data_IF_296171757995
#
_entry.id   IF_296171757995
#
_cell.length_a   1.000
_cell.length_b   1.000
_cell.length_c   1.000
_cell.angle_alpha   90.00
_cell.angle_beta   90.00
_cell.angle_gamma   90.00
#
_symmetry.space_group_name_H-M   'P 1'
#
loop_
_entity.id
_entity.type
_entity.pdbx_description
1 polymer ?
#
# COMPACT_ATOMS: atom_id res chain seq x y z
N UNK A 1 -33.43 -34.45 -10.11
CA UNK A 1 -33.72 -34.79 -8.26
C UNK A 1 -33.80 -36.20 -8.19
N UNK A 2 -35.20 -36.23 -8.31
CA UNK A 2 -35.70 -38.03 -7.69
C UNK A 2 -34.88 -38.93 -7.79
N UNK A 3 -34.14 -39.50 -8.71
CA UNK A 3 -33.31 -40.35 -9.48
C UNK A 3 -32.06 -40.29 -8.38
N UNK A 4 -31.87 -38.66 -8.35
CA UNK A 4 -30.36 -38.79 -7.22
C UNK A 4 -30.83 -39.14 -5.91
N UNK A 5 -31.64 -38.97 -5.44
CA UNK A 5 -32.21 -39.31 -3.98
C UNK A 5 -32.57 -40.54 -3.98
N UNK A 6 -32.62 -41.15 -4.85
CA UNK A 6 -33.27 -42.44 -4.88
C UNK A 6 -32.31 -43.44 -4.59
N UNK A 7 -31.16 -43.12 -5.75
CA UNK A 7 -29.73 -43.90 -5.36
C UNK A 7 -29.15 -43.96 -4.32
N UNK A 8 -28.91 -42.89 -3.74
CA UNK A 8 -28.45 -42.43 -2.12
C UNK A 8 -29.56 -43.25 -0.82
N UNK A 9 -30.78 -43.64 -1.27
CA UNK A 9 -31.19 -44.27 -0.27
C UNK A 9 -31.10 -45.90 -0.26
N UNK A 10 -30.63 -46.52 -1.61
CA UNK A 10 -30.61 -47.53 -1.53
C UNK A 10 -28.91 -47.95 -1.04
N UNK A 11 -28.24 -47.09 -0.69
CA UNK A 11 -26.67 -47.38 -0.69
C UNK A 11 -26.46 -47.36 0.59
N UNK A 12 -26.60 -45.74 1.06
CA UNK A 12 -26.60 -45.40 2.13
C UNK A 12 -27.06 -43.53 2.48
N UNK A 13 -28.11 -44.19 3.08
CA UNK A 13 -29.29 -42.79 3.96
C UNK A 13 -28.18 -41.39 4.07
N UNK A 14 -28.15 -40.60 3.45
CA UNK A 14 -27.39 -39.20 3.59
C UNK A 14 -27.62 -38.69 5.07
N UNK A 15 -27.03 -38.15 5.85
CA UNK A 15 -27.14 -37.72 7.22
C UNK A 15 -27.56 -36.00 6.88
N UNK A 16 -27.75 -35.50 5.76
CA UNK A 16 -28.15 -34.03 5.20
C UNK A 16 -27.64 -33.75 3.81
N UNK A 17 -29.11 -33.35 3.44
CA UNK A 17 -28.73 -32.59 1.98
C UNK A 17 -28.79 -31.03 1.73
N UNK A 18 -27.77 -30.57 1.24
CA UNK A 18 -27.60 -29.12 0.80
C UNK A 18 -27.77 -28.98 -0.68
N UNK A 19 -28.66 -28.34 -0.80
CA UNK A 19 -29.40 -27.36 -2.42
C UNK A 19 -28.67 -26.45 -2.34
N UNK A 20 -27.95 -26.64 -3.42
CA UNK A 20 -27.08 -24.99 -4.11
C UNK A 20 -27.93 -24.43 -5.18
N UNK A 21 -28.30 -23.19 -4.85
CA UNK A 21 -28.84 -22.59 -6.12
C UNK A 21 -30.06 -22.70 -6.10
N UNK A 22 -30.72 -21.72 -6.99
CA UNK A 22 -32.36 -21.75 -7.25
C UNK A 22 -33.19 -22.93 -7.44
N UNK A 23 -32.32 -23.69 -9.02
CA UNK A 23 -32.93 -24.72 -9.49
C UNK A 23 -32.77 -25.89 -8.76
N UNK A 24 -31.66 -26.34 -7.94
CA UNK A 24 -31.69 -27.19 -6.99
C UNK A 24 -32.82 -27.17 -6.19
N UNK A 25 -33.18 -25.72 -5.52
CA UNK A 25 -34.55 -25.96 -4.51
C UNK A 25 -35.50 -25.90 -5.14
N UNK A 26 -36.14 -25.25 -6.66
CA UNK A 26 -36.96 -25.29 -7.07
C UNK A 26 -37.56 -26.97 -7.46
N UNK A 27 -36.63 -27.60 -8.22
CA UNK A 27 -36.37 -28.98 -8.35
C UNK A 27 -36.59 -30.30 -7.44
N UNK A 28 -36.10 -29.92 -5.82
CA UNK A 28 -37.10 -30.44 -4.24
C UNK A 28 -38.02 -29.72 -4.39
N UNK A 29 -38.01 -28.89 -4.22
CA UNK A 29 -39.44 -28.62 -3.84
C UNK A 29 -40.96 -29.15 -4.54
N UNK A 30 -40.27 -29.24 -6.10
CA UNK A 30 -41.23 -29.99 -7.05
C UNK A 30 -41.61 -31.40 -6.26
N UNK A 31 -40.70 -31.87 -6.03
CA UNK A 31 -40.99 -33.73 -5.30
C UNK A 31 -41.81 -33.66 -4.46
N UNK A 32 -42.60 -35.19 -5.08
CA UNK A 32 -43.84 -35.48 -3.68
C UNK A 32 -43.02 -35.58 -2.31
N UNK A 33 -43.44 -35.39 -0.92
CA UNK A 33 -43.50 -35.78 0.11
C UNK A 33 -42.99 -37.00 0.42
N UNK A 34 -43.44 -38.11 -0.35
CA UNK A 34 -42.62 -39.87 -0.36
C UNK A 34 -41.58 -39.91 -1.14
N UNK A 35 -41.01 -38.94 -2.23
CA UNK A 35 -40.05 -38.98 -2.62
C UNK A 35 -38.66 -38.49 -1.70
N UNK A 36 -39.33 -37.01 -1.04
CA UNK A 36 -38.26 -36.39 -0.32
C UNK A 36 -37.09 -37.26 1.16
N UNK A 37 -38.43 -38.11 1.61
CA UNK A 37 -38.14 -38.33 2.94
C UNK A 37 -37.77 -37.57 4.11
N UNK A 38 -36.92 -38.54 5.27
CA UNK A 38 -37.08 -37.27 6.49
C UNK A 38 -35.65 -36.59 6.84
N UNK A 39 -34.69 -36.71 5.78
CA UNK A 39 -33.48 -36.11 5.80
C UNK A 39 -33.77 -34.73 6.08
N UNK A 40 -32.64 -34.31 6.88
CA UNK A 40 -32.81 -32.42 6.72
C UNK A 40 -32.22 -32.16 5.66
N UNK A 41 -32.95 -31.01 5.39
CA UNK A 41 -32.25 -30.41 4.21
C UNK A 41 -32.11 -28.62 4.44
N UNK A 42 -30.51 -28.22 3.63
CA UNK A 42 -30.15 -27.03 4.02
C UNK A 42 -30.21 -26.51 2.82
N UNK A 43 -30.42 -25.06 2.78
CA UNK A 43 -30.50 -24.45 1.09
C UNK A 43 -29.00 -23.34 1.38
N UNK A 44 -28.76 -23.03 0.09
CA UNK A 44 -27.75 -21.98 -0.08
C UNK A 44 -28.12 -21.65 -1.42
N UNK A 45 -27.35 -20.19 -1.52
CA UNK A 45 -27.49 -19.49 -2.93
C UNK A 45 -28.85 -19.89 -3.56
N UNK A 46 -29.50 -19.91 -2.59
CA UNK A 46 -31.44 -19.62 -3.45
C UNK A 46 -32.00 -18.01 -3.27
N UNK A 47 -32.66 -17.25 -3.93
CA UNK A 47 -33.41 -16.51 -3.62
C UNK A 47 -34.68 -16.10 -3.04
N UNK A 48 -34.82 -15.69 -1.75
CA UNK A 48 -36.14 -15.39 -1.12
C UNK A 48 -37.17 -15.27 -1.95
N UNK A 49 -37.12 -14.71 -3.17
CA UNK A 49 -38.31 -14.81 -4.02
C UNK A 49 -38.40 -15.54 -4.71
N UNK A 50 -39.31 -16.50 -5.09
CA UNK A 50 -39.38 -17.36 -6.19
C UNK A 50 -40.57 -17.80 -7.16
N UNK A 51 -40.49 -18.46 -7.90
CA UNK A 51 -41.90 -18.42 -9.30
C UNK A 51 -42.14 -20.07 -9.00
N UNK A 52 -43.85 -20.17 -9.69
CA UNK A 52 -44.31 -21.59 -9.63
C UNK A 52 -43.69 -21.72 -10.94
N UNK A 53 -43.13 -23.23 -11.36
CA UNK A 53 -43.04 -23.49 -12.33
C UNK A 53 -43.94 -23.23 -12.97
N UNK A 54 -44.03 -23.57 -14.69
CA UNK A 54 -44.68 -23.45 -15.60
C UNK A 54 -45.93 -24.77 -15.66
N UNK A 55 -47.05 -24.78 -16.09
CA UNK A 55 -48.01 -25.80 -16.59
C UNK A 55 -47.05 -26.82 -17.68
N UNK A 56 -47.19 -27.81 -18.05
CA UNK A 56 -46.96 -28.52 -18.94
C UNK A 56 -47.32 -28.08 -20.06
N UNK A 57 -46.56 -27.70 -21.17
CA UNK A 57 -47.07 -27.21 -22.58
C UNK A 57 -47.19 -25.27 -22.50
N UNK A 58 -46.77 -24.80 -21.29
CA UNK A 58 -46.94 -23.19 -21.08
C UNK A 58 -45.42 -22.29 -22.12
N UNK A 59 -45.75 -21.73 -23.39
CA UNK A 59 -45.26 -21.12 -23.86
C UNK A 59 -44.20 -20.36 -23.15
N UNK A 60 -43.09 -21.04 -22.81
CA UNK A 60 -41.62 -19.67 -21.92
C UNK A 60 -41.30 -18.38 -22.42
N UNK A 61 -41.94 -18.22 -23.67
CA UNK A 61 -41.38 -16.85 -24.23
C UNK A 61 -42.49 -15.63 -23.90
N UNK A 62 -43.78 -16.34 -23.31
CA UNK A 62 -45.07 -15.38 -22.85
C UNK A 62 -45.03 -15.69 -21.76
N UNK A 63 -44.31 -16.53 -20.78
CA UNK A 63 -44.70 -17.01 -19.66
C UNK A 63 -44.08 -15.56 -18.29
N UNK A 64 -45.27 -14.92 -17.97
CA UNK A 64 -44.83 -13.79 -16.90
C UNK A 64 -45.61 -14.35 -15.78
N UNK A 65 -44.60 -15.06 -14.82
CA UNK A 65 -44.77 -15.74 -13.06
C UNK A 65 -45.19 -14.33 -12.54
N UNK A 66 -45.92 -15.10 -11.62
CA UNK A 66 -45.57 -13.52 -10.17
C UNK A 66 -44.75 -14.52 -9.16
N UNK A 67 -43.87 -12.88 -8.86
CA UNK A 67 -43.06 -12.91 -8.03
C UNK A 67 -43.47 -13.67 -6.43
N UNK A 68 -43.26 -14.76 -6.25
CA UNK A 68 -43.82 -14.93 -4.60
C UNK A 68 -42.73 -14.72 -3.34
N UNK A 69 -43.10 -14.80 -2.13
CA UNK A 69 -42.09 -14.77 -1.20
C UNK A 69 -42.24 -16.14 -0.42
N UNK A 70 -40.90 -16.66 -0.54
CA UNK A 70 -40.96 -17.85 -0.11
C UNK A 70 -41.23 -18.13 1.40
N UNK A 71 -41.15 -17.42 2.20
CA UNK A 71 -41.85 -16.98 3.68
C UNK A 71 -42.77 -16.89 3.63
N UNK A 72 -43.30 -16.16 3.30
CA UNK A 72 -45.07 -15.75 3.78
C UNK A 72 -45.88 -16.80 2.60
N UNK A 73 -45.41 -17.32 1.04
CA UNK A 73 -46.38 -17.94 0.33
C UNK A 73 -46.10 -19.61 0.40
N UNK A 74 -44.73 -19.79 1.44
CA UNK A 74 -45.16 -21.26 1.61
C UNK A 74 -44.61 -22.24 3.13
N UNK A 75 -45.45 -21.52 3.45
CA UNK A 75 -45.42 -21.61 5.04
C UNK A 75 -45.51 -23.19 5.14
N UNK A 76 -44.70 -23.98 5.84
CA UNK A 76 -44.59 -25.50 5.65
C UNK A 76 -43.65 -26.27 4.89
N UNK A 77 -42.58 -25.05 4.20
CA UNK A 77 -42.01 -25.88 3.58
C UNK A 77 -40.81 -26.85 4.57
N UNK A 78 -40.54 -28.07 3.70
CA UNK A 78 -39.30 -28.91 4.52
C UNK A 78 -38.12 -28.42 4.80
N UNK A 79 -37.95 -27.21 4.03
CA UNK A 79 -36.63 -26.64 3.47
C UNK A 79 -36.26 -25.24 5.22
N UNK A 80 -35.89 -26.12 5.83
CA UNK A 80 -35.60 -24.96 7.43
C UNK A 80 -34.75 -24.47 7.78
N UNK A 81 -33.56 -24.58 7.20
CA UNK A 81 -32.17 -24.08 7.44
C UNK A 81 -31.72 -23.82 6.50
N UNK A 82 -30.27 -22.77 6.62
CA UNK A 82 -30.10 -22.69 5.41
C UNK A 82 -29.96 -21.22 5.16
N UNK A 83 -29.08 -20.36 3.87
CA UNK A 83 -28.89 -18.84 3.58
C UNK A 83 -29.51 -18.77 2.49
N UNK A 84 -30.35 -18.02 2.46
CA UNK A 84 -31.35 -17.23 1.31
C UNK A 84 -30.76 -15.38 0.81
N UNK A 85 -30.68 -15.37 -0.38
CA UNK A 85 -30.50 -14.11 -0.54
C UNK A 85 -31.77 -13.04 -0.88
N UNK A 86 -31.71 -11.83 -0.93
CA UNK A 86 -32.63 -11.01 -1.39
C UNK A 86 -32.31 -10.42 -2.32
N UNK A 87 -32.44 -9.67 -3.36
CA UNK A 87 -32.18 -8.69 -4.52
C UNK A 87 -32.97 -7.26 -3.59
N UNK A 88 -32.16 -6.82 -3.01
CA UNK A 88 -32.79 -4.90 -3.20
C UNK A 88 -33.22 -4.50 -3.96
N UNK A 89 -34.19 -5.14 -4.86
CA UNK A 89 -34.37 -3.96 -6.41
C UNK A 89 -35.25 -2.24 -6.02
N UNK A 90 -35.68 -2.30 -4.95
CA UNK A 90 -36.32 -0.80 -4.64
C UNK A 90 -34.54 0.11 -3.90
N UNK A 91 -33.68 -0.79 -3.50
CA UNK A 91 -32.29 0.20 -2.63
C UNK A 91 -32.02 0.62 -4.25
N UNK A 92 -31.61 -0.46 -5.15
CA UNK A 92 -31.23 0.27 -6.36
C UNK A 92 -31.76 1.23 -7.40
N UNK A 93 -32.50 1.34 -7.42
CA UNK A 93 -33.82 2.26 -8.30
C UNK A 93 -33.51 3.57 -7.43
N UNK A 94 -33.54 3.77 -5.72
CA UNK A 94 -33.68 4.28 -5.36
C UNK A 94 -32.06 5.36 -5.37
N UNK A 95 -30.80 4.35 -5.75
CA UNK A 95 -29.76 4.66 -5.83
C UNK A 95 -29.68 5.16 -7.09
N UNK A 96 -29.77 4.62 -7.85
CA UNK A 96 -30.26 5.25 -9.64
C UNK A 96 -30.48 6.28 -9.69
N UNK A 97 -31.68 6.77 -9.05
CA UNK A 97 -32.36 7.97 -9.19
C UNK A 97 -31.82 9.23 -8.14
N UNK A 98 -30.73 8.92 -7.08
CA UNK A 98 -29.91 10.01 -6.20
C UNK A 98 -28.98 10.22 -7.38
N UNK A 99 -27.99 9.16 -8.20
CA UNK A 99 -27.07 9.31 -9.00
C UNK A 99 -27.23 9.60 -10.18
N UNK A 100 -28.23 9.60 -10.68
CA UNK A 100 -29.16 9.78 -12.03
C UNK A 100 -30.55 10.46 -11.94
N UNK A 101 -30.66 11.57 -11.18
CA UNK A 101 -31.98 12.15 -11.23
C UNK A 101 -32.81 12.69 -12.65
N UNK A 102 -32.07 12.51 -13.78
CA UNK A 102 -32.82 12.77 -15.26
C UNK A 102 -33.69 11.11 -15.35
N UNK A 103 -33.31 9.76 -14.84
CA UNK A 103 -33.41 8.66 -15.25
C UNK A 103 -35.32 8.79 -15.52
N UNK A 104 -35.93 8.29 -16.74
CA UNK A 104 -37.06 8.23 -16.88
C UNK A 104 -37.36 6.67 -17.17
N UNK A 105 -36.39 5.77 -17.34
CA UNK A 105 -36.62 4.14 -18.10
C UNK A 105 -35.28 3.40 -17.54
N UNK A 106 -35.38 2.26 -16.66
CA UNK A 106 -34.46 1.23 -16.40
C UNK A 106 -35.02 0.08 -17.46
N UNK A 107 -33.77 -0.17 -18.07
CA UNK A 107 -33.73 -1.14 -18.73
C UNK A 107 -33.00 -2.34 -17.87
N UNK A 108 -33.69 -3.80 -17.97
CA UNK A 108 -33.50 -4.41 -17.12
C UNK A 108 -32.99 -6.05 -18.31
N UNK A 109 -31.92 -6.46 -18.02
CA UNK A 109 -31.37 -7.74 -18.54
C UNK A 109 -31.46 -9.19 -17.56
N UNK A 110 -32.36 -9.73 -18.29
CA UNK A 110 -32.43 -11.37 -17.65
C UNK A 110 -32.40 -12.15 -18.36
N UNK A 111 -31.65 -13.60 -18.13
CA UNK A 111 -31.48 -14.38 -18.44
C UNK A 111 -32.60 -15.13 -18.52
N UNK A 112 -32.39 -16.86 -20.10
CA UNK A 112 -33.50 -17.64 -19.88
C UNK A 112 -33.29 -18.73 -18.69
N UNK A 113 -32.50 -18.31 -17.59
CA UNK A 113 -32.23 -19.54 -16.31
C UNK A 113 -33.80 -19.32 -15.42
N UNK A 114 -34.03 -20.59 -14.97
CA UNK A 114 -35.18 -20.09 -13.58
C UNK A 114 -34.92 -18.95 -13.27
N UNK A 115 -33.64 -19.13 -12.45
CA UNK A 115 -32.86 -17.85 -11.53
C UNK A 115 -33.22 -16.44 -12.21
N UNK A 116 -32.92 -16.21 -13.80
CA UNK A 116 -33.18 -14.73 -14.45
C UNK A 116 -34.54 -14.61 -14.33
N UNK A 117 -35.50 -15.66 -14.77
CA UNK A 117 -36.91 -15.17 -14.74
C UNK A 117 -37.78 -15.05 -13.22
N UNK A 118 -37.24 -15.62 -12.66
CA UNK A 118 -37.39 -15.51 -10.83
C UNK A 118 -37.09 -13.78 -10.65
N UNK A 119 -35.66 -13.47 -10.53
CA UNK A 119 -35.38 -12.19 -10.64
C UNK A 119 -36.18 -10.99 -11.75
N UNK A 120 -36.67 -11.27 -12.82
CA UNK A 120 -37.23 -10.63 -13.84
C UNK A 120 -38.66 -10.37 -13.10
N UNK A 121 -39.02 -11.46 -12.71
CA UNK A 121 -40.57 -11.32 -11.69
C UNK A 121 -40.21 -10.45 -10.81
N UNK A 122 -39.67 -10.45 -9.85
CA UNK A 122 -39.71 -9.77 -8.65
C UNK A 122 -39.06 -8.23 -9.23
N UNK A 123 -38.34 -8.13 -9.67
CA UNK A 123 -38.12 -6.52 -11.26
C UNK A 123 -39.02 -5.93 -11.22
N UNK A 124 -40.38 -6.95 -12.15
CA UNK A 124 -41.63 -6.05 -12.43
C UNK A 124 -42.65 -5.97 -11.04
N UNK A 125 -42.99 -6.70 -10.09
CA UNK A 125 -43.01 -6.44 -8.96
C UNK A 125 -42.75 -5.36 -7.88
N UNK A 126 -41.44 -5.22 -7.85
CA UNK A 126 -40.87 -4.08 -7.56
C UNK A 126 -41.38 -2.68 -8.18
N UNK A 127 -40.76 -3.04 -9.68
CA UNK A 127 -41.24 -1.51 -10.39
C UNK A 127 -42.57 -1.17 -10.10
N UNK A 128 -43.10 -1.52 -9.74
CA UNK A 128 -44.91 -0.98 -9.15
C UNK A 128 -44.62 -0.06 -8.44
N UNK A 129 -43.88 0.30 -7.54
CA UNK A 129 -43.63 1.07 -6.46
C UNK A 129 -43.05 2.47 -7.13
N UNK A 130 -42.57 2.61 -8.21
CA UNK A 130 -42.16 3.38 -9.37
C UNK A 130 -42.61 3.79 -10.04
N UNK A 131 -43.73 4.52 -10.41
CA UNK A 131 -44.98 4.57 -11.43
C UNK A 131 -43.92 5.94 -12.26
N UNK A 132 -43.83 6.49 -12.06
CA UNK A 132 -42.78 7.82 -12.93
C UNK A 132 -41.52 6.75 -13.41
N UNK A 133 -41.04 5.52 -13.24
CA UNK A 133 -40.10 5.29 -14.23
C UNK A 133 -40.75 3.87 -15.21
N UNK A 134 -40.35 3.72 -16.59
CA UNK A 134 -40.77 3.05 -17.14
C UNK A 134 -40.01 1.86 -17.06
N UNK A 135 -39.90 0.80 -17.53
CA UNK A 135 -39.74 -0.38 -17.50
C UNK A 135 -39.43 -0.95 -18.84
N UNK A 136 -38.19 -1.31 -19.12
CA UNK A 136 -37.64 -1.79 -20.60
C UNK A 136 -37.35 -3.23 -20.04
N UNK A 137 -37.65 -4.45 -20.34
CA UNK A 137 -37.16 -5.93 -20.44
C UNK A 137 -36.19 -6.29 -21.54
N UNK A 138 -35.08 -6.42 -21.35
CA UNK A 138 -33.99 -6.87 -22.27
C UNK A 138 -34.07 -8.53 -21.64
N UNK A 139 -35.04 -9.52 -22.43
CA UNK A 139 -35.55 -11.10 -21.69
C UNK A 139 -34.59 -11.60 -22.77
N UNK A 140 -34.03 -12.63 -21.68
CA UNK A 140 -33.25 -13.77 -22.66
C UNK A 140 -33.42 -14.97 -23.07
N UNK A 141 -35.17 -14.93 -22.94
CA UNK A 141 -36.24 -15.80 -23.35
C UNK A 141 -36.64 -15.55 -24.62
N UNK A 142 -36.48 -14.26 -24.94
CA UNK A 142 -37.48 -13.59 -26.36
C UNK A 142 -35.45 -13.10 -27.16
N UNK A 143 -34.49 -12.93 -26.39
CA UNK A 143 -33.69 -12.69 -27.08
C UNK A 143 -32.19 -13.20 -27.10
N UNK A 144 -31.71 -13.37 -27.98
CA UNK A 144 -29.92 -13.16 -28.19
C UNK A 144 -29.04 -12.75 -27.35
N UNK A 145 -27.80 -12.33 -27.32
CA UNK A 145 -26.70 -11.81 -26.86
C UNK A 145 -26.57 -10.68 -28.23
N UNK A 146 -26.65 -11.08 -29.45
CA UNK A 146 -26.85 -10.13 -30.60
C UNK A 146 -27.51 -9.36 -30.20
N UNK A 147 -29.34 -9.60 -30.31
CA UNK A 147 -30.41 -8.78 -30.27
C UNK A 147 -30.30 -7.81 -29.23
N UNK A 148 -30.11 -7.97 -28.16
CA UNK A 148 -29.57 -7.47 -26.89
C UNK A 148 -28.64 -6.21 -26.97
N UNK A 149 -27.59 -6.67 -27.94
CA UNK A 149 -26.53 -5.55 -28.18
C UNK A 149 -26.73 -4.47 -29.29
N UNK A 150 -27.87 -4.85 -29.98
CA UNK A 150 -28.57 -4.22 -30.83
C UNK A 150 -29.88 -3.00 -29.91
N UNK A 151 -30.19 -4.21 -29.56
CA UNK A 151 -31.57 -3.02 -28.63
C UNK A 151 -30.69 -1.99 -27.35
N UNK A 152 -29.61 -2.28 -26.88
CA UNK A 152 -28.31 -1.35 -26.35
C UNK A 152 -28.70 -0.02 -27.05
N UNK A 153 -28.09 -0.25 -28.26
CA UNK A 153 -27.88 1.11 -29.52
C UNK A 153 -29.24 2.14 -29.18
N UNK A 154 -30.71 0.95 -29.18
CA UNK A 154 -31.83 1.99 -29.70
C UNK A 154 -32.72 2.61 -28.48
N UNK A 155 -31.57 2.01 -26.97
CA UNK A 155 -32.57 2.52 -26.20
C UNK A 155 -32.89 4.01 -25.71
N UNK A 156 -34.23 4.40 -25.35
CA UNK A 156 -34.36 5.67 -25.45
C UNK A 156 -33.47 6.42 -24.52
N UNK A 157 -33.03 7.84 -24.47
CA UNK A 157 -32.61 8.61 -23.70
C UNK A 157 -33.29 8.68 -22.19
N UNK A 158 -31.78 8.93 -21.65
CA UNK A 158 -32.22 8.88 -19.92
C UNK A 158 -32.47 7.40 -19.53
N UNK A 159 -32.24 6.65 -20.21
CA UNK A 159 -32.14 5.21 -19.71
C UNK A 159 -30.98 4.81 -19.30
N UNK A 160 -31.10 3.50 -17.61
CA UNK A 160 -29.93 3.28 -16.68
C UNK A 160 -30.52 2.03 -17.07
N UNK A 161 -29.27 1.24 -17.58
CA UNK A 161 -29.16 -0.51 -17.19
C UNK A 161 -29.29 -0.71 -16.26
N UNK A 162 -29.98 -1.86 -15.62
CA UNK A 162 -30.12 -2.52 -14.25
C UNK A 162 -29.41 -4.18 -14.93
N UNK A 163 -28.06 -4.81 -14.39
CA UNK A 163 -27.99 -5.71 -15.10
C UNK A 163 -28.46 -6.83 -13.70
N UNK A 164 -29.09 -8.02 -14.17
CA UNK A 164 -29.61 -8.98 -13.54
C UNK A 164 -28.59 -9.72 -13.71
N UNK A 165 -28.59 -11.01 -14.48
CA UNK A 165 -27.81 -12.67 -14.91
C UNK A 165 -27.89 -12.77 -16.19
N UNK A 166 -26.91 -12.74 -16.95
CA UNK A 166 -27.32 -13.58 -18.31
C UNK A 166 -26.26 -14.81 -18.59
N UNK A 167 -26.64 -15.96 -18.91
CA UNK A 167 -26.11 -17.03 -18.76
C UNK A 167 -26.45 -17.80 -20.15
N UNK A 168 -27.67 -17.81 -19.89
CA UNK A 168 -28.35 -18.28 -21.14
C UNK A 168 -29.57 -17.83 -22.07
N UNK A 169 -29.67 -17.70 -22.91
CA UNK A 169 -30.12 -16.81 -24.14
C UNK A 169 -31.42 -18.09 -24.53
N UNK A 170 -32.18 -17.40 -25.53
CA UNK A 170 -33.36 -17.81 -26.11
C UNK A 170 -32.50 -19.25 -26.98
N UNK A 171 -32.02 -19.55 -27.41
CA UNK A 171 -31.26 -20.94 -28.22
C UNK A 171 -30.58 -21.43 -26.90
N UNK A 172 -30.58 -21.68 -25.73
CA UNK A 172 -30.37 -22.20 -24.49
C UNK A 172 -28.64 -22.31 -25.02
N UNK A 173 -27.92 -21.44 -25.75
CA UNK A 173 -26.48 -20.99 -25.63
C UNK A 173 -25.88 -20.62 -24.29
N UNK A 174 -25.24 -21.21 -23.84
CA UNK A 174 -24.59 -20.90 -22.63
C UNK A 174 -23.58 -19.76 -22.61
N UNK A 175 -23.08 -18.49 -21.84
CA UNK A 175 -22.30 -17.51 -21.69
C UNK A 175 -21.66 -17.43 -20.42
N UNK A 176 -20.23 -17.35 -21.05
CA UNK A 176 -19.45 -17.32 -19.66
C UNK A 176 -19.36 -15.62 -19.63
N UNK A 177 -18.86 -15.45 -18.31
CA UNK A 177 -18.40 -13.60 -18.02
C UNK A 177 -18.38 -13.04 -18.47
N UNK A 178 -17.50 -13.43 -20.01
CA UNK A 178 -17.24 -12.35 -21.12
C UNK A 178 -18.15 -11.63 -22.03
N UNK A 179 -19.35 -12.38 -21.85
CA UNK A 179 -20.63 -11.79 -22.68
C UNK A 179 -21.22 -10.64 -22.12
N UNK A 180 -21.22 -10.59 -20.85
CA UNK A 180 -21.47 -9.38 -20.26
C UNK A 180 -21.00 -8.38 -20.91
N UNK A 181 -19.54 -8.35 -20.67
CA UNK A 181 -18.62 -7.24 -20.89
C UNK A 181 -18.56 -6.96 -22.71
N UNK A 182 -18.87 -8.07 -23.44
CA UNK A 182 -18.99 -7.42 -24.61
C UNK A 182 -20.16 -6.78 -25.17
N UNK A 183 -21.36 -6.63 -24.43
CA UNK A 183 -22.74 -6.16 -24.36
C UNK A 183 -22.15 -4.92 -24.10
N UNK A 184 -21.49 -4.79 -22.74
CA UNK A 184 -21.49 -3.51 -22.47
C UNK A 184 -20.50 -2.54 -23.52
N UNK A 185 -19.63 -3.36 -23.70
CA UNK A 185 -18.72 -2.64 -25.11
C UNK A 185 -19.46 -1.97 -26.17
N UNK A 186 -20.34 -2.38 -26.34
CA UNK A 186 -21.66 -2.31 -27.35
C UNK A 186 -22.32 -0.67 -27.28
N UNK A 187 -22.23 -0.49 -26.11
CA UNK A 187 -23.28 0.71 -25.23
C UNK A 187 -22.19 1.58 -24.14
N UNK A 188 -21.15 1.63 -24.64
CA UNK A 188 -20.21 2.54 -23.46
C UNK A 188 -20.29 3.55 -22.61
N UNK A 189 -21.13 4.40 -23.34
CA UNK A 189 -22.22 5.42 -22.62
C UNK A 189 -23.09 5.51 -21.71
N UNK A 190 -23.67 4.21 -21.46
CA UNK A 190 -24.95 3.20 -21.36
C UNK A 190 -23.98 3.73 -19.56
N UNK A 191 -25.42 4.55 -18.71
CA UNK A 191 -24.70 4.13 -17.19
C UNK A 191 -25.15 2.55 -16.76
N UNK A 192 -24.98 1.51 -16.31
CA UNK A 192 -24.75 0.55 -15.92
C UNK A 192 -24.91 -0.17 -14.38
N UNK A 193 -25.35 -0.11 -13.65
CA UNK A 193 -25.60 -1.16 -12.63
C UNK A 193 -25.98 -2.53 -12.25
N UNK A 194 -25.72 -3.20 -11.59
CA UNK A 194 -25.72 -4.56 -11.02
C UNK A 194 -26.55 -4.72 -9.64
N UNK A 195 -27.44 -5.87 -9.95
CA UNK A 195 -27.94 -6.29 -9.11
C UNK A 195 -27.66 -7.56 -7.75
N UNK A 196 -27.03 -7.94 -9.10
CA UNK A 196 -26.06 -9.61 -8.71
C UNK A 196 -24.28 -9.48 -8.65
N UNK A 197 -23.85 -8.15 -8.60
CA UNK A 197 -22.74 -7.47 -8.84
C UNK A 197 -22.31 -8.22 -9.79
N UNK A 198 -22.55 -8.51 -11.12
CA UNK A 198 -21.59 -8.57 -12.39
C UNK A 198 -21.67 -7.36 -12.63
N UNK A 199 -20.27 -7.54 -13.17
CA UNK A 199 -19.61 -6.58 -13.90
C UNK A 199 -19.44 -4.90 -12.78
N UNK A 200 -19.01 -5.16 -11.59
CA UNK A 200 -19.10 -4.44 -10.43
C UNK A 200 -17.25 -4.69 -10.70
N UNK A 201 -16.62 -3.22 -11.19
CA UNK A 201 -15.36 -3.47 -10.97
C UNK A 201 -14.68 -3.65 -12.48
N UNK A 202 -15.50 -3.47 -13.59
CA UNK A 202 -15.03 -3.82 -14.78
C UNK A 202 -16.16 -2.46 -15.28
N UNK A 203 -17.52 -2.89 -15.66
CA UNK A 203 -18.44 -1.87 -16.46
C UNK A 203 -19.55 -1.34 -15.57
N UNK A 204 -19.55 -2.13 -14.71
CA UNK A 204 -21.09 -1.47 -13.65
C UNK A 204 -20.31 -0.26 -12.60
N UNK A 205 -20.75 0.59 -12.47
CA UNK A 205 -20.98 1.64 -11.67
C UNK A 205 -21.21 1.68 -10.21
N UNK A 206 -22.00 0.49 -9.98
CA UNK A 206 -22.19 0.11 -8.75
C UNK A 206 -23.53 -0.58 -8.80
N UNK A 207 -23.85 -1.05 -7.43
CA UNK A 207 -25.14 -1.91 -6.58
C UNK A 207 -25.59 -1.97 -5.66
N UNK A 208 -26.32 -2.46 -5.61
CA UNK A 208 -26.82 -2.70 -4.09
C UNK A 208 -26.70 -4.59 -4.19
N UNK A 209 -26.08 -4.98 -3.62
CA UNK A 209 -25.62 -6.77 -3.65
C UNK A 209 -25.63 -7.32 -2.57
N UNK A 210 -26.24 -8.67 -2.78
CA UNK A 210 -25.80 -9.42 -1.41
C UNK A 210 -24.72 -9.74 -1.17
N UNK A 211 -24.43 -10.50 0.07
CA UNK A 211 -22.66 -10.52 0.61
C UNK A 211 -22.30 -11.75 0.47
N UNK A 212 -21.49 -12.54 -0.21
CA UNK A 212 -21.45 -13.79 -0.23
C UNK A 212 -20.04 -14.25 0.72
N UNK A 213 -19.15 -13.13 0.72
CA UNK A 213 -17.75 -13.15 1.02
C UNK A 213 -17.74 -14.50 2.55
N UNK A 214 -18.54 -14.71 3.19
CA UNK A 214 -18.64 -15.48 4.41
C UNK A 214 -19.39 -16.82 4.21
N UNK A 215 -20.15 -17.35 3.10
CA UNK A 215 -21.30 -17.93 2.70
C UNK A 215 -21.17 -19.06 3.36
N UNK A 216 -19.80 -19.90 2.81
CA UNK A 216 -19.27 -21.24 2.79
C UNK A 216 -18.67 -21.60 4.22
N UNK A 217 -18.22 -20.88 4.88
CA UNK A 217 -17.67 -20.61 6.46
C UNK A 217 -18.98 -20.81 7.32
N UNK A 218 -19.99 -20.25 6.90
CA UNK A 218 -21.23 -20.04 8.02
C UNK A 218 -21.74 -20.87 7.40
N UNK A 219 -22.15 -21.56 5.89
CA UNK A 219 -23.15 -22.95 5.68
C UNK A 219 -22.13 -23.68 6.51
N UNK A 220 -21.04 -24.06 6.51
CA UNK A 220 -20.48 -25.06 7.10
C UNK A 220 -20.77 -25.15 8.36
N UNK A 221 -20.55 -24.13 9.20
CA UNK A 221 -20.89 -23.95 11.06
C UNK A 221 -22.42 -24.56 10.76
N UNK A 222 -23.22 -23.71 9.88
CA UNK A 222 -24.92 -24.33 10.23
C UNK A 222 -25.35 -25.80 9.94
N UNK A 223 -24.35 -26.37 8.80
CA UNK A 223 -24.37 -27.74 8.67
C UNK A 223 -24.01 -28.73 9.88
N UNK A 224 -23.10 -28.13 10.51
CA UNK A 224 -22.57 -28.80 11.83
C UNK A 224 -24.10 -28.50 13.24
N UNK A 225 -24.46 -27.98 12.90
CA UNK A 225 -25.35 -27.72 14.26
C UNK A 225 -26.74 -28.28 13.80
N UNK A 226 -27.42 -28.56 12.21
CA UNK A 226 -28.17 -29.36 12.22
C UNK A 226 -27.73 -30.62 12.11
N UNK A 227 -26.78 -31.60 11.98
CA UNK A 227 -26.51 -32.45 11.91
C UNK A 227 -25.88 -32.83 13.58
N UNK A 228 -26.15 -31.94 14.26
CA UNK A 228 -25.96 -32.26 15.58
C UNK A 228 -27.43 -32.26 16.28
N UNK A 229 -28.18 -31.22 15.68
CA UNK A 229 -29.56 -31.38 16.67
C UNK A 229 -31.09 -30.54 15.13
N UNK A 230 -31.40 -31.57 14.20
CA UNK A 230 -31.99 -30.78 13.19
C UNK A 230 -32.95 -30.12 13.88
N UNK A 231 -33.50 -29.59 15.24
CA UNK A 231 -34.54 -29.16 15.39
C UNK A 231 -33.98 -27.53 16.01
N UNK A 232 -32.72 -27.31 15.43
CA UNK A 232 -31.98 -26.06 15.42
C UNK A 232 -31.77 -25.37 14.12
N UNK A 233 -33.07 -25.55 13.46
CA UNK A 233 -32.59 -25.02 11.78
C UNK A 233 -33.39 -23.69 11.83
N UNK A 234 -32.48 -22.84 11.20
CA UNK A 234 -33.15 -21.37 10.92
C UNK A 234 -32.52 -21.17 9.45
N UNK A 235 -33.41 -20.31 8.07
CA UNK A 235 -33.15 -19.54 7.41
C UNK A 235 -32.48 -18.03 7.60
N UNK A 236 -31.37 -17.89 7.35
CA UNK A 236 -30.51 -16.62 7.38
C UNK A 236 -30.41 -15.80 6.03
N UNK A 237 -31.64 -14.51 6.33
CA UNK A 237 -31.03 -13.98 5.08
C UNK A 237 -29.87 -13.16 5.23
N UNK A 238 -29.45 -13.43 3.50
CA UNK A 238 -27.78 -12.98 3.63
C UNK A 238 -28.40 -11.46 3.30
N UNK A 239 -27.33 -10.52 4.09
CA UNK A 239 -27.52 -9.25 4.30
C UNK A 239 -26.82 -8.47 2.33
N UNK A 240 -27.52 -7.44 1.96
CA UNK A 240 -26.98 -6.62 1.31
C UNK A 240 -25.97 -5.29 1.60
N UNK A 241 -25.17 -5.00 0.51
CA UNK A 241 -24.17 -3.74 1.17
C UNK A 241 -23.83 -3.25 -0.60
N UNK A 242 -23.93 -2.16 -0.41
CA UNK A 242 -23.87 -0.91 -1.39
C UNK A 242 -22.53 -0.64 -2.10
N UNK A 243 -21.56 -1.32 -3.32
CA UNK A 243 -20.72 -1.64 -4.07
C UNK A 243 -20.84 -0.23 -5.14
N UNK A 244 -19.53 0.28 -5.40
CA UNK A 244 -19.75 1.34 -5.76
C UNK A 244 -18.28 1.06 -7.19
N UNK A 245 -18.21 1.09 -8.49
CA UNK A 245 -16.78 1.31 -8.61
C UNK A 245 -16.14 2.69 -8.83
N UNK A 246 -14.70 2.92 -7.88
CA UNK A 246 -14.47 4.28 -7.14
C UNK A 246 -13.76 4.81 -8.71
N UNK A 247 -13.19 4.02 -9.96
CA UNK A 247 -12.96 4.71 -11.52
C UNK A 247 -14.22 5.43 -11.70
N UNK A 248 -15.12 4.40 -12.19
CA UNK A 248 -16.44 4.87 -12.97
C UNK A 248 -17.12 5.86 -11.95
N UNK A 249 -17.07 5.96 -10.94
CA UNK A 249 -17.96 7.13 -9.76
C UNK A 249 -17.33 8.25 -10.01
N UNK A 250 -15.60 8.49 -10.04
CA UNK A 250 -14.97 9.61 -10.45
C UNK A 250 -14.83 10.02 -12.02
N UNK A 251 -14.86 9.27 -12.99
CA UNK A 251 -14.70 9.14 -14.36
C UNK A 251 -15.81 10.03 -14.85
N UNK A 252 -17.34 9.47 -14.14
CA UNK A 252 -18.82 9.87 -14.47
C UNK A 252 -19.28 11.06 -13.46
N UNK A 253 -18.45 11.77 -12.66
CA UNK A 253 -18.40 12.65 -11.55
C UNK A 253 -19.63 12.49 -10.64
N UNK A 254 -19.44 11.24 -9.95
CA UNK A 254 -21.03 10.66 -9.43
C UNK A 254 -20.88 11.12 -7.94
N UNK A 255 -21.68 11.82 -7.36
CA UNK A 255 -21.76 12.42 -5.99
C UNK A 255 -22.64 11.13 -4.95
N UNK A 256 -21.63 10.69 -4.63
CA UNK A 256 -21.81 8.95 -3.80
C UNK A 256 -22.14 9.78 -2.31
N UNK A 257 -21.84 11.06 -1.78
CA UNK A 257 -22.49 11.12 -0.78
C UNK A 257 -23.67 11.54 -0.30
N UNK A 258 -24.84 11.69 -1.70
CA UNK A 258 -25.87 11.44 -1.58
C UNK A 258 -26.19 10.02 -1.40
N UNK A 259 -25.93 8.88 -1.32
CA UNK A 259 -26.51 7.56 -0.71
C UNK A 259 -26.53 7.26 0.36
N UNK A 260 -27.68 6.99 0.90
CA UNK A 260 -27.59 6.66 2.12
C UNK A 260 -26.55 5.47 2.95
N UNK A 261 -25.98 5.12 3.70
CA UNK A 261 -25.23 4.26 4.74
C UNK A 261 -23.91 3.96 3.89
N UNK A 262 -23.23 2.96 4.39
CA UNK A 262 -21.96 2.72 4.11
C UNK A 262 -21.60 2.26 2.77
N UNK A 263 -20.78 2.61 2.40
CA UNK A 263 -20.71 2.18 0.41
C UNK A 263 -19.48 1.91 0.75
N UNK A 264 -19.11 0.63 0.08
CA UNK A 264 -17.80 -0.14 -0.26
C UNK A 264 -17.21 0.32 -1.41
N UNK A 265 -15.97 1.19 -1.62
CA UNK A 265 -15.62 1.55 -3.28
C UNK A 265 -14.86 -0.17 -3.85
N UNK A 266 -14.66 -0.33 -4.68
CA UNK A 266 -13.83 -1.51 -5.18
C UNK A 266 -13.18 -0.63 -6.95
N UNK A 267 -12.03 -0.98 -7.43
CA UNK A 267 -11.51 -0.30 -8.23
C UNK A 267 -11.04 1.12 -7.93
N UNK A 268 -10.60 1.49 -6.40
CA UNK A 268 -10.26 2.52 -6.68
C UNK A 268 -8.75 2.60 -6.81
N UNK A 269 -8.40 3.77 -7.47
CA UNK A 269 -6.93 4.33 -8.14
C UNK A 269 -6.28 4.86 -6.96
N UNK A 270 -5.33 4.41 -6.55
CA UNK A 270 -4.37 4.56 -5.67
C UNK A 270 -4.70 6.51 -5.94
N UNK A 271 -4.59 6.87 -4.57
CA UNK A 271 -3.85 8.43 -4.33
C UNK A 271 -2.37 8.56 -4.95
N UNK A 272 -1.57 9.32 -6.02
CA UNK A 272 -0.32 9.78 -5.60
C UNK A 272 0.71 9.46 -4.66
N UNK A 273 0.41 9.52 -3.37
CA UNK A 273 1.57 9.20 -2.54
C UNK A 273 1.21 7.33 -2.36
N UNK A 274 0.20 6.80 -2.17
CA UNK A 274 0.20 5.61 -2.02
C UNK A 274 0.86 4.92 -2.74
N UNK A 275 0.35 5.30 -4.42
CA UNK A 275 0.94 4.76 -5.70
C UNK A 275 2.82 4.82 -5.62
N UNK A 276 3.04 6.31 -5.12
CA UNK A 276 4.76 6.44 -5.14
C UNK A 276 5.46 6.31 -3.71
N UNK A 277 4.83 6.17 -3.09
CA UNK A 277 5.36 6.06 -1.50
C UNK A 277 6.90 5.71 -1.29
N UNK A 278 7.28 4.55 -2.01
CA UNK A 278 8.15 4.13 -1.69
C UNK A 278 9.43 4.97 -2.74
N UNK A 279 9.10 5.48 -3.43
CA UNK A 279 10.24 5.99 -4.62
C UNK A 279 10.28 7.33 -3.69
N UNK A 280 9.44 8.32 -3.16
CA UNK A 280 9.31 8.92 -2.07
C UNK A 280 10.49 9.40 -1.26
N UNK A 281 10.31 8.25 -0.27
CA UNK A 281 11.18 7.88 0.66
C UNK A 281 12.61 7.00 0.50
N UNK A 282 12.46 6.79 -1.23
CA UNK A 282 13.40 6.18 -1.63
C UNK A 282 14.42 7.77 -1.81
N UNK A 283 13.59 8.50 -2.40
CA UNK A 283 14.80 9.66 -2.71
C UNK A 283 14.65 10.48 -1.67
N UNK A 284 13.89 10.85 -0.69
CA UNK A 284 13.91 11.51 0.35
C UNK A 284 15.37 10.74 1.38
N UNK A 285 15.42 9.35 1.20
CA UNK A 285 16.72 8.89 1.68
C UNK A 285 17.84 9.08 1.23
N UNK A 286 18.29 9.35 -0.26
CA UNK A 286 18.74 9.84 -0.88
C UNK A 286 19.55 10.63 -0.97
N UNK A 287 18.41 11.94 -0.55
CA UNK A 287 18.79 13.12 -0.20
C UNK A 287 19.59 13.81 1.17
N UNK A 288 19.06 12.64 2.37
CA UNK A 288 19.06 12.89 3.31
C UNK A 288 21.23 12.26 3.37
N UNK A 289 21.21 11.14 2.82
CA UNK A 289 22.76 10.61 2.82
C UNK A 289 23.93 11.88 1.78
N UNK A 290 23.70 12.11 0.91
CA UNK A 290 23.93 13.60 0.35
C UNK A 290 24.39 14.24 1.34
N UNK A 291 23.20 15.42 1.95
CA UNK A 291 23.44 15.86 2.69
C UNK A 291 24.32 15.86 3.79
N UNK A 292 23.82 14.47 4.69
CA UNK A 292 25.46 14.61 5.96
C UNK A 292 26.59 13.97 5.16
N UNK A 293 26.44 13.48 3.36
CA UNK A 293 28.26 13.66 3.07
C UNK A 293 28.34 14.58 2.71
N UNK A 294 27.82 16.11 2.55
CA UNK A 294 28.02 16.84 2.15
C UNK A 294 28.22 17.90 3.74
N UNK A 295 27.50 17.96 4.40
CA UNK A 295 28.10 18.27 6.10
C UNK A 295 29.09 17.97 6.55
N UNK A 296 29.09 16.27 6.48
CA UNK A 296 30.73 15.61 7.00
C UNK A 296 31.81 16.50 6.02
N UNK A 297 31.84 16.57 4.77
CA UNK A 297 32.86 17.55 3.85
C UNK A 297 33.10 18.43 4.25
N UNK A 298 32.21 19.28 4.54
CA UNK A 298 32.02 20.72 4.99
C UNK A 298 33.06 20.47 6.33
N UNK A 299 32.88 20.12 6.97
CA UNK A 299 33.11 19.55 8.55
C UNK A 299 34.49 19.29 8.59
N UNK A 300 35.07 18.53 7.42
CA UNK A 300 36.59 18.25 7.60
C UNK A 300 37.58 19.16 6.84
N UNK A 301 36.68 20.11 5.78
CA UNK A 301 37.40 21.29 4.81
C UNK A 301 37.67 22.12 6.36
N UNK A 302 36.90 22.78 7.10
CA UNK A 302 37.10 23.60 7.88
C UNK A 302 38.31 23.04 9.10
N UNK A 303 38.01 22.35 9.66
CA UNK A 303 38.50 21.52 9.90
C UNK A 303 40.51 21.51 9.95
N UNK A 304 40.66 21.09 8.72
CA UNK A 304 41.72 20.59 8.07
C UNK A 304 42.43 22.22 7.69
N UNK A 305 41.93 23.33 7.05
CA UNK A 305 42.11 24.56 6.96
C UNK A 305 42.27 25.44 8.22
N UNK A 306 41.80 25.27 9.47
CA UNK A 306 42.18 25.51 10.91
C UNK A 306 43.54 25.27 11.38
N UNK A 307 43.63 23.53 11.04
CA UNK A 307 44.69 22.97 11.43
C UNK A 307 46.13 23.59 10.88
N UNK A 308 45.60 23.67 9.50
CA UNK A 308 46.94 24.34 8.62
C UNK A 308 47.40 25.47 9.07
N UNK A 309 45.96 26.35 9.44
CA UNK A 309 46.58 27.48 9.78
C UNK A 309 47.27 28.12 11.12
N UNK A 310 46.52 26.99 12.14
CA UNK A 310 47.94 26.81 13.76
C UNK A 310 49.35 26.27 13.13
N UNK A 311 49.25 25.14 12.23
CA UNK A 311 50.92 24.71 11.99
C UNK A 311 51.46 25.65 11.45
N UNK A 312 51.00 26.28 10.54
CA UNK A 312 51.56 27.34 9.63
C UNK A 312 52.74 28.98 10.93
N UNK A 313 51.13 28.95 11.68
CA UNK A 313 51.69 30.03 13.61
C UNK A 313 52.98 28.90 14.27
N UNK A 314 52.60 28.42 14.39
CA UNK A 314 53.53 27.14 15.44
C UNK A 314 54.91 27.03 14.24
N UNK A 315 54.99 26.37 13.20
CA UNK A 315 55.94 26.29 12.31
C UNK A 315 57.42 27.79 12.19
N UNK A 316 56.48 28.74 11.87
CA UNK A 316 56.94 30.75 12.12
C UNK A 316 57.34 30.92 13.34
N UNK A 317 56.93 30.24 14.38
CA UNK A 317 57.14 30.37 16.18
C UNK A 317 58.51 29.32 16.14
N UNK A 318 58.54 28.37 15.73
CA UNK A 318 59.31 27.60 16.03
C UNK A 318 60.99 27.77 15.29
N UNK A 319 60.72 28.28 14.26
CA UNK A 319 61.56 29.17 13.19
C UNK A 319 62.82 30.16 13.91
N UNK A 320 61.49 31.11 14.51
CA UNK A 320 62.52 32.20 14.93
C UNK A 320 63.11 31.56 16.57
N UNK A 321 62.97 30.94 17.18
CA UNK A 321 62.99 30.18 18.47
C UNK A 321 64.58 29.56 18.04
N UNK A 322 64.71 28.58 17.13
CA UNK A 322 65.57 28.21 16.44
C UNK A 322 66.48 29.33 16.08
N UNK A 323 66.17 30.15 15.04
CA UNK A 323 67.20 31.50 14.60
C UNK A 323 67.85 32.02 15.74
N UNK A 324 66.96 32.31 16.67
CA UNK A 324 67.14 32.83 18.22
C UNK A 324 68.88 32.33 18.87
N UNK A 325 68.26 30.79 18.96
CA UNK A 325 68.94 30.26 20.00
C UNK A 325 70.85 29.32 18.78
N UNK A 326 70.68 29.62 17.93
CA UNK A 326 71.85 29.35 16.53
C UNK A 326 72.93 31.16 17.06
N UNK A 327 72.05 32.39 16.87
CA UNK A 327 72.45 33.64 17.16
C UNK A 327 72.83 33.26 18.75
N UNK A 328 72.65 33.06 19.80
CA UNK A 328 72.65 33.32 21.15
C UNK A 328 74.41 31.60 21.02
N UNK A 329 74.15 30.98 20.61
CA UNK A 329 74.94 29.75 20.42
C UNK A 329 76.35 30.20 19.57
N UNK A 330 76.20 30.81 18.52
CA UNK A 330 77.64 31.44 17.79
C UNK A 330 77.78 32.93 18.61
N UNK A 331 76.83 33.79 18.78
CA UNK A 331 77.49 34.91 19.87
C UNK A 331 78.36 34.06 21.50
N UNK A 332 78.19 33.02 21.89
CA UNK A 332 78.62 32.55 23.03
C UNK A 332 79.89 32.00 22.44
N UNK A 333 79.88 30.99 21.08
CA UNK A 333 81.03 30.35 20.91
C UNK A 333 82.29 31.87 20.34
N UNK A 334 81.71 32.68 20.10
CA UNK A 334 82.90 33.97 19.17
C UNK A 334 83.22 34.56 20.74
N UNK A 335 82.52 34.84 21.76
CA UNK A 335 82.75 35.21 23.10
C UNK A 335 83.88 34.21 23.80
N UNK A 336 83.91 33.01 23.80
CA UNK A 336 84.48 31.65 24.30
C UNK A 336 86.00 31.97 23.60
N UNK A 337 85.91 32.11 22.16
CA UNK A 337 87.11 32.21 21.70
C UNK A 337 87.78 33.60 21.61
N UNK A 338 86.96 34.50 21.77
CA UNK A 338 87.67 35.74 21.82
C UNK A 338 88.53 36.08 23.55
N UNK A 339 87.74 35.82 24.25
CA UNK A 339 88.43 35.35 26.05
C UNK A 339 89.66 34.57 25.78
N UNK A 340 89.55 33.37 25.16
CA UNK A 340 90.49 32.45 24.90
C UNK A 340 91.41 32.82 24.69
N UNK A 341 91.72 33.86 23.74
CA UNK A 341 92.55 34.21 23.09
C UNK A 341 93.14 35.89 24.05
N UNK A 342 92.56 36.72 24.79
CA UNK A 342 92.63 37.40 25.34
C UNK A 342 93.36 37.20 26.67
N UNK A 343 93.02 36.11 27.34
CA UNK A 343 93.57 35.17 28.20
C UNK A 343 95.19 34.60 28.23
N UNK A 344 95.07 33.87 26.76
CA UNK A 344 96.60 33.71 26.47
C UNK A 344 97.67 34.45 26.07
N UNK A 345 97.49 35.73 26.28
CA UNK A 345 98.37 36.78 25.31
C UNK A 345 98.89 36.73 26.28
N UNK A 346 98.06 37.60 27.79
CA UNK A 346 98.93 37.78 29.19
C UNK A 346 99.79 37.14 29.84
N UNK A 347 99.00 35.62 29.69
CA UNK A 347 99.75 34.25 30.69
C UNK A 347 100.97 33.83 30.18
N UNK A 348 101.12 33.97 28.55
CA UNK A 348 102.21 33.52 27.69
C UNK A 348 103.55 34.57 28.06
N UNK A 349 102.96 35.78 28.46
CA UNK A 349 104.34 36.79 28.83
C UNK A 349 104.27 36.67 30.44
N UNK A 350 103.37 36.02 30.76
CA UNK A 350 104.15 35.78 32.53
C UNK A 350 104.78 34.62 32.64
N UNK A 351 104.11 33.35 32.16
CA UNK A 351 105.25 32.35 31.78
C UNK A 351 106.43 32.67 31.23
N UNK A 352 106.94 33.17 29.86
CA UNK A 352 107.70 33.09 29.06
C UNK A 352 108.33 34.39 29.91
N UNK A 353 108.20 35.34 30.74
CA UNK A 353 109.09 35.91 31.38
C UNK A 353 109.73 35.58 32.91
N UNK A 354 108.68 34.76 33.32
CA UNK A 354 109.09 33.97 34.73
C UNK A 354 110.15 32.82 34.50
N UNK A 355 109.99 32.28 33.09
CA UNK A 355 111.26 31.32 32.68
C UNK A 355 112.12 32.12 32.53
N UNK A 356 112.07 33.14 31.89
CA UNK A 356 113.57 34.05 31.83
C UNK A 356 114.33 34.03 33.37
N UNK A 357 113.54 34.65 33.90
CA UNK A 357 113.90 35.32 35.18
C UNK A 357 114.73 33.39 36.02
N UNK A 358 113.78 32.50 36.00
CA UNK A 358 114.11 31.37 36.60
C UNK A 358 115.58 30.65 35.88
N UNK A 359 115.92 31.28 34.88
CA UNK A 359 117.22 30.55 33.96
C UNK A 359 118.21 31.12 34.59
N UNK A 360 118.12 32.42 35.29
CA UNK A 360 119.40 32.54 36.47
C UNK A 360 120.68 33.59 35.70
N UNK A 361 120.34 34.10 34.35
CA UNK A 361 121.32 34.23 33.77
C UNK A 361 121.32 36.27 32.95
N UNK A 362 120.41 36.50 33.80
CA UNK A 362 119.95 37.92 33.25
C UNK A 362 120.56 39.00 34.59
N UNK A 363 121.32 39.75 34.04
CA UNK A 363 121.86 41.36 34.39
C UNK A 363 120.49 41.80 35.43
N UNK A 364 121.35 42.08 36.83
CA UNK A 364 120.23 42.97 38.07
C UNK A 364 119.53 44.02 38.00
N UNK A 365 119.64 44.73 36.29
CA UNK A 365 119.08 45.72 35.90
C UNK A 365 117.49 45.27 34.42
N UNK A 366 118.11 44.10 34.28
CA UNK A 366 117.26 43.22 33.43
C UNK A 366 115.59 42.75 34.16
N UNK A 367 116.27 42.15 34.94
CA UNK A 367 115.67 41.36 36.08
C UNK A 367 114.14 41.90 36.70
N UNK A 368 114.71 43.34 37.01
CA UNK A 368 113.31 44.67 37.53
C UNK A 368 112.48 45.05 36.29
N UNK A 369 112.85 45.26 35.07
CA UNK A 369 111.92 45.34 33.81
C UNK A 369 111.30 43.56 33.83
N UNK A 370 111.52 42.49 34.10
CA UNK A 370 110.63 41.63 33.85
C UNK A 370 109.39 41.41 34.46
N UNK A 371 110.19 41.51 35.83
CA UNK A 371 109.27 41.29 37.21
C UNK A 371 108.15 43.01 37.00
N UNK A 372 108.07 44.00 36.25
CA UNK A 372 107.14 44.96 36.02
C UNK A 372 106.53 44.44 34.96
N UNK A 373 106.92 43.41 33.46
CA UNK A 373 105.86 42.95 32.93
C UNK A 373 104.91 42.23 33.31
N UNK A 374 105.46 40.53 34.10
CA UNK A 374 105.00 40.14 34.52
C UNK A 374 104.21 40.38 35.79
N UNK A 375 103.71 41.45 36.38
CA UNK A 375 103.06 42.91 37.23
C UNK A 375 101.82 43.24 36.32
N UNK A 376 102.60 43.74 35.41
CA UNK A 376 101.47 44.69 34.33
C UNK A 376 100.51 43.11 33.74
N UNK A 377 101.20 42.27 33.62
CA UNK A 377 99.97 41.13 32.77
C UNK A 377 99.36 40.47 33.62
N UNK A 378 99.78 40.38 34.81
CA UNK A 378 98.85 39.46 36.34
C UNK A 378 98.02 40.80 36.32
N UNK A 379 98.09 41.95 36.52
CA UNK A 379 96.99 42.87 37.05
C UNK A 379 96.35 42.89 35.46
N UNK A 380 96.34 42.91 34.37
CA UNK A 380 95.53 42.78 33.40
C UNK A 380 94.69 41.50 33.03
N UNK A 381 95.45 40.16 33.58
CA UNK A 381 94.63 39.20 33.52
C UNK A 381 93.64 39.16 35.15
N UNK A 382 94.07 39.47 36.20
CA UNK A 382 92.96 39.91 37.01
C UNK A 382 91.86 40.96 36.69
N UNK A 383 92.11 41.72 36.05
CA UNK A 383 91.04 42.58 35.42
C UNK A 383 89.73 42.07 34.32
N UNK A 384 90.41 40.89 33.40
CA UNK A 384 89.75 40.49 32.27
C UNK A 384 88.83 39.19 33.06
N UNK A 385 89.60 38.61 34.03
CA UNK A 385 88.87 37.56 34.82
C UNK A 385 87.50 38.78 35.10
N UNK A 386 88.17 39.75 36.13
CA UNK A 386 86.82 40.21 36.70
C UNK A 386 85.70 41.16 35.93
N UNK A 387 86.14 41.14 34.76
CA UNK A 387 85.02 41.77 33.64
C UNK A 387 84.18 40.75 32.91
N UNK A 388 85.00 39.09 33.06
CA UNK A 388 84.09 38.07 32.75
C UNK A 388 82.82 37.37 34.04
N UNK A 389 83.27 37.68 35.10
CA UNK A 389 82.40 37.79 36.04
C UNK A 389 81.23 38.37 36.58
N UNK A 390 81.55 39.79 35.95
CA UNK A 390 80.37 40.45 36.28
C UNK A 390 79.43 40.61 35.06
#
# INVERSE_FOLDING_TARGET
MAGILSKYRDTKEPSLVILIGQEAWAAYLSLEDSVRGDVPVMTALASRNVVLLPEQGADLKTWMPESLDFFADFAGSPIKSGFVYQYDVAANIRMIKRLYPQTEHIAFISDNSYGGVTLQAHVVKEMKKFPELSLILLDGRVNTIYTISDKLHSLPPRTVLLMGTWRVDMNDGYFMRNATYAMMEAAPGLPAFSITSVGIGYWAVGGVVPVYRALGRDMARQAVRVLANPKNSEIEIISCETVMDGKLVKERKLDIASIPGPIRLVNVTPGFYEQYKYHIWGVAAVLVILLTGLLITLYFFYRTKRLKDELEVSEAALREAKDRAEESNRLKSAFLANMSHEIRTPLNAIVGFSDVLSAGDTAIDDQRGYFEIIKANSDLLLRLINDILD
#
